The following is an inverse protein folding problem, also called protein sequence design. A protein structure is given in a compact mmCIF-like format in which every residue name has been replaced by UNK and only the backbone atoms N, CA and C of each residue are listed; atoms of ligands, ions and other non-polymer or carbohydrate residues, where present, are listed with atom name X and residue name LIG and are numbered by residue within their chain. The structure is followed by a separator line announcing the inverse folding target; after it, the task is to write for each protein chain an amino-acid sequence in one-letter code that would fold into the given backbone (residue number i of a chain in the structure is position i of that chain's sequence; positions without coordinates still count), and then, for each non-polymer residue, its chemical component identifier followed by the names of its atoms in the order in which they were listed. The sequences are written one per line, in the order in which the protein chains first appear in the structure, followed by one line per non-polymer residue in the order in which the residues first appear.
data_IF_560687634826
#
_entry.id   IF_560687634826
#
_cell.length_a   1.000
_cell.length_b   1.000
_cell.length_c   1.000
_cell.angle_alpha   90.00
_cell.angle_beta   90.00
_cell.angle_gamma   90.00
#
_symmetry.space_group_name_H-M   'P 1'
#
loop_
_entity.id
_entity.type
_entity.pdbx_description
1 polymer ?
#
# COMPACT_ATOMS: atom_id res chain seq x y z
N UNK A 1 35.47 63.43 0.00
CA UNK A 1 34.55 62.15 0.64
C UNK A 1 33.44 62.23 0.26
N UNK A 2 33.26 61.57 -1.32
CA UNK A 2 33.14 59.88 -1.32
C UNK A 2 32.28 59.63 -0.63
N UNK A 3 30.74 59.64 -0.31
CA UNK A 3 30.08 58.50 -0.42
C UNK A 3 29.48 58.36 -1.64
N UNK A 4 29.45 56.60 -2.34
CA UNK A 4 28.90 56.60 -3.57
C UNK A 4 27.75 55.90 -3.00
N UNK A 5 26.31 55.89 -3.05
CA UNK A 5 25.08 55.17 -3.57
C UNK A 5 24.94 54.59 -4.74
N UNK A 6 25.92 52.92 -4.77
CA UNK A 6 25.17 52.64 -5.81
C UNK A 6 23.91 51.79 -6.12
N UNK A 7 23.04 52.37 -6.72
CA UNK A 7 21.87 52.21 -6.99
C UNK A 7 21.78 50.78 -7.92
N UNK A 8 21.65 49.49 -7.27
CA UNK A 8 21.32 48.15 -7.80
C UNK A 8 20.47 48.20 -8.56
N UNK A 9 20.00 48.00 -9.75
CA UNK A 9 19.08 47.86 -11.44
C UNK A 9 19.23 46.34 -10.99
N UNK A 10 18.07 45.67 -9.93
CA UNK A 10 18.37 44.60 -10.09
C UNK A 10 17.09 44.44 -11.35
N UNK A 11 17.82 43.77 -12.42
CA UNK A 11 17.05 43.53 -13.76
C UNK A 11 16.40 41.83 -13.52
N UNK A 12 15.57 42.03 -13.06
CA UNK A 12 14.60 40.59 -12.88
C UNK A 12 14.21 40.35 -14.38
N UNK A 13 15.33 39.44 -15.15
CA UNK A 13 14.54 38.53 -16.22
C UNK A 13 14.19 37.38 -15.86
N UNK A 14 12.52 37.72 -15.49
CA UNK A 14 11.77 37.05 -16.17
C UNK A 14 11.64 36.30 -17.17
N UNK A 15 12.07 34.87 -16.69
CA UNK A 15 12.58 34.07 -17.86
C UNK A 15 11.01 33.89 -18.09
N UNK A 16 9.93 34.05 -18.16
CA UNK A 16 8.73 33.32 -18.98
C UNK A 16 9.03 32.04 -20.22
N UNK A 17 9.26 31.48 -19.56
CA UNK A 17 9.46 30.11 -20.53
C UNK A 17 7.84 29.90 -21.24
N UNK A 18 8.13 30.12 -22.44
CA UNK A 18 6.58 29.96 -23.16
C UNK A 18 6.82 28.58 -23.12
N UNK A 19 5.50 27.97 -22.80
CA UNK A 19 5.49 26.86 -23.16
C UNK A 19 5.80 26.05 -24.22
N UNK A 20 6.52 25.44 -24.21
CA UNK A 20 6.50 24.86 -25.56
C UNK A 20 5.47 23.61 -25.61
N UNK A 21 5.15 24.69 -26.83
CA UNK A 21 3.68 23.50 -27.30
C UNK A 21 4.22 22.04 -27.07
N UNK A 22 3.82 21.26 -26.68
CA UNK A 22 3.88 20.08 -26.49
C UNK A 22 2.91 19.20 -27.65
N UNK A 23 3.45 18.69 -28.45
CA UNK A 23 3.00 18.15 -29.68
C UNK A 23 2.37 17.11 -29.47
N UNK A 24 0.87 17.94 -29.17
CA UNK A 24 -0.47 16.88 -29.29
C UNK A 24 -0.33 15.23 -29.81
N UNK A 25 -0.74 14.66 -29.00
CA UNK A 25 -0.15 13.11 -29.25
C UNK A 25 -0.52 12.68 -30.55
N UNK A 26 -0.38 11.85 -31.44
CA UNK A 26 0.09 11.43 -33.01
C UNK A 26 -1.53 9.96 -32.71
N UNK A 27 -2.16 9.90 -33.50
CA UNK A 27 -2.90 8.58 -33.57
C UNK A 27 -2.52 7.48 -34.55
N UNK A 28 -1.41 6.77 -34.47
CA UNK A 28 -0.58 5.84 -34.98
C UNK A 28 -1.42 4.35 -35.51
N UNK A 29 -2.74 4.05 -35.08
CA UNK A 29 -3.29 3.28 -35.72
C UNK A 29 -4.77 3.32 -35.20
N UNK A 30 -5.52 3.51 -36.25
CA UNK A 30 -7.42 3.10 -36.10
C UNK A 30 -7.81 2.02 -36.52
N UNK A 31 -8.73 1.33 -36.30
CA UNK A 31 -9.90 0.64 -36.52
C UNK A 31 -10.87 0.84 -36.22
N UNK A 32 -11.96 0.86 -37.22
CA UNK A 32 -13.40 0.23 -36.94
C UNK A 32 -13.82 -0.83 -36.83
N UNK A 33 -14.67 -1.07 -36.35
CA UNK A 33 -15.49 -2.37 -36.33
C UNK A 33 -16.93 -1.85 -36.00
N UNK A 34 -17.97 -1.84 -36.76
CA UNK A 34 -19.48 -1.51 -36.58
C UNK A 34 -19.43 0.15 -36.24
N UNK A 35 -20.20 0.24 -34.89
CA UNK A 35 -20.05 1.52 -34.12
C UNK A 35 -18.95 1.66 -33.34
N UNK A 36 -17.96 0.92 -32.70
CA UNK A 36 -17.06 0.96 -32.32
C UNK A 36 -15.46 1.67 -32.98
N UNK A 37 -14.54 2.24 -32.01
CA UNK A 37 -13.18 2.44 -32.63
C UNK A 37 -12.35 1.98 -31.79
N UNK A 38 -11.15 1.63 -32.07
CA UNK A 38 -10.07 1.44 -31.32
C UNK A 38 -9.01 2.11 -32.10
N UNK A 39 -8.08 3.26 -31.08
CA UNK A 39 -6.85 3.80 -31.66
C UNK A 39 -5.84 3.45 -30.85
N UNK A 40 -4.50 4.01 -31.36
CA UNK A 40 -3.41 3.93 -30.39
C UNK A 40 -2.76 5.28 -30.70
N UNK A 41 -2.67 5.60 -29.58
CA UNK A 41 -1.77 7.02 -29.40
C UNK A 41 -0.04 6.64 -28.75
N UNK A 42 0.43 7.03 -29.96
CA UNK A 42 1.33 7.29 -30.08
C UNK A 42 2.65 6.19 -30.16
N UNK A 43 1.92 4.89 -30.18
CA UNK A 43 2.19 3.76 -30.18
C UNK A 43 2.59 3.44 -28.75
N UNK A 44 1.83 3.75 -27.68
CA UNK A 44 1.79 3.71 -26.12
C UNK A 44 1.02 3.31 -25.53
N UNK A 45 -0.46 3.78 -26.00
CA UNK A 45 -1.19 3.73 -25.24
C UNK A 45 -2.59 3.31 -26.17
N UNK A 46 -3.27 2.13 -26.31
CA UNK A 46 -4.30 1.77 -26.60
C UNK A 46 -5.58 1.53 -26.45
N UNK A 47 -6.55 2.24 -26.91
CA UNK A 47 -8.22 2.47 -26.09
C UNK A 47 -9.27 1.92 -27.52
N UNK A 48 -9.86 0.66 -26.97
CA UNK A 48 -10.81 0.14 -27.59
C UNK A 48 -11.98 0.28 -26.88
N UNK A 49 -13.11 0.18 -28.10
CA UNK A 49 -14.60 0.34 -27.18
C UNK A 49 -15.09 1.92 -27.20
N UNK A 50 -14.40 2.59 -28.36
CA UNK A 50 -14.74 3.73 -28.23
C UNK A 50 -16.03 4.41 -29.26
N UNK A 51 -16.97 4.29 -28.41
CA UNK A 51 -18.23 4.35 -29.47
C UNK A 51 -18.52 5.62 -30.15
N UNK A 52 -19.14 5.53 -31.66
CA UNK A 52 -18.75 6.30 -32.68
C UNK A 52 -20.10 6.13 -32.93
N UNK A 53 -20.52 7.61 -33.04
CA UNK A 53 -22.22 8.44 -33.15
C UNK A 53 -22.02 9.32 -34.43
N UNK A 54 -22.49 8.98 -35.06
CA UNK A 54 -22.69 9.35 -36.90
C UNK A 54 -23.92 9.84 -37.20
N UNK A 55 -23.98 11.36 -37.53
CA UNK A 55 -25.23 12.15 -37.80
C UNK A 55 -25.17 12.72 -38.71
N UNK A 56 -25.10 12.45 -39.93
CA UNK A 56 -25.04 13.40 -41.34
C UNK A 56 -23.16 12.98 -41.17
N UNK A 57 -22.37 14.20 -41.99
CA UNK A 57 -21.09 14.15 -41.61
C UNK A 57 -20.30 14.48 -40.30
N UNK A 58 -21.04 14.93 -39.38
CA UNK A 58 -20.58 14.64 -38.28
C UNK A 58 -20.63 13.44 -37.52
N UNK A 59 -19.22 13.26 -36.94
CA UNK A 59 -18.92 12.54 -35.65
C UNK A 59 -19.04 13.18 -34.53
N UNK A 60 -19.35 12.02 -33.66
CA UNK A 60 -19.14 12.55 -32.26
C UNK A 60 -18.43 11.11 -31.12
N UNK A 61 -17.72 10.90 -30.46
CA UNK A 61 -17.02 9.64 -29.68
C UNK A 61 -17.69 10.17 -28.61
N UNK A 62 -18.06 8.86 -27.98
CA UNK A 62 -17.88 8.33 -26.98
C UNK A 62 -16.73 7.52 -26.10
N UNK A 63 -15.62 7.71 -25.19
CA UNK A 63 -15.00 7.11 -24.67
C UNK A 63 -15.32 6.13 -23.43
N UNK A 64 -14.30 4.90 -23.63
CA UNK A 64 -15.22 3.60 -22.64
C UNK A 64 -15.65 4.13 -21.42
N UNK A 65 -16.72 3.71 -21.02
CA UNK A 65 -17.17 4.03 -19.67
C UNK A 65 -17.48 2.30 -18.80
N UNK A 66 -17.43 2.77 -17.63
CA UNK A 66 -17.74 1.72 -16.34
C UNK A 66 -19.28 2.05 -15.57
N UNK A 67 -20.28 1.20 -16.20
CA UNK A 67 -21.48 1.51 -15.38
C UNK A 67 -21.24 -0.01 -14.16
N UNK A 68 -21.50 0.98 -13.11
CA UNK A 68 -21.37 0.40 -11.67
C UNK A 68 -23.28 -0.86 -11.46
N UNK A 69 -23.34 -1.90 -10.96
CA UNK A 69 -24.25 -2.50 -10.63
C UNK A 69 -25.26 -1.81 -10.02
N UNK A 70 -25.25 -0.29 -9.45
CA UNK A 70 -25.97 0.70 -9.23
C UNK A 70 -26.47 1.53 -10.01
N UNK A 71 -26.03 1.13 -11.63
CA UNK A 71 -26.30 2.29 -12.66
C UNK A 71 -25.23 3.40 -12.54
N UNK A 72 -24.70 3.78 -11.61
CA UNK A 72 -23.54 4.45 -11.45
C UNK A 72 -22.38 4.59 -12.73
N UNK A 73 -22.27 5.73 -13.39
CA UNK A 73 -21.76 5.58 -14.53
C UNK A 73 -20.23 6.11 -13.82
N UNK A 74 -19.25 5.63 -14.44
CA UNK A 74 -17.99 5.86 -14.34
C UNK A 74 -17.13 6.17 -15.40
N UNK A 75 -16.57 7.26 -15.78
CA UNK A 75 -15.34 7.53 -17.05
C UNK A 75 -14.75 7.23 -16.96
N UNK A 76 -14.34 6.06 -18.06
CA UNK A 76 -12.79 5.22 -17.67
C UNK A 76 -12.10 5.90 -18.28
N UNK A 77 -12.06 6.70 -19.45
CA UNK A 77 -11.34 7.33 -20.63
C UNK A 77 -11.75 8.58 -20.96
N UNK A 78 -10.47 9.88 -20.45
CA UNK A 78 -11.04 11.31 -20.57
C UNK A 78 -10.40 12.08 -21.39
N UNK A 79 -10.54 12.47 -22.29
CA UNK A 79 -9.64 13.26 -23.15
C UNK A 79 -9.91 14.72 -22.76
N UNK A 80 -8.30 14.90 -22.53
CA UNK A 80 -8.30 16.00 -21.60
C UNK A 80 -7.89 17.69 -22.46
N UNK A 81 -7.15 17.31 -23.59
CA UNK A 81 -7.23 17.77 -24.79
C UNK A 81 -8.19 18.08 -25.78
N UNK A 82 -8.95 18.89 -26.44
CA UNK A 82 -9.45 19.06 -27.35
C UNK A 82 -9.01 18.74 -28.52
N UNK A 83 -7.61 19.17 -28.56
CA UNK A 83 -7.08 19.09 -30.09
C UNK A 83 -6.79 17.39 -30.15
N UNK A 84 -6.21 16.63 -29.11
CA UNK A 84 -6.65 15.43 -29.36
C UNK A 84 -7.28 14.79 -29.73
N UNK A 85 -8.71 15.37 -28.72
CA UNK A 85 -10.12 14.39 -29.13
C UNK A 85 -10.35 15.04 -30.53
N UNK A 86 -10.61 16.08 -31.24
CA UNK A 86 -10.60 16.52 -32.53
C UNK A 86 -9.64 15.89 -33.88
N UNK A 87 -7.93 15.04 -33.03
CA UNK A 87 -7.83 14.34 -34.11
C UNK A 87 -7.87 12.81 -34.02
N UNK A 88 -8.30 12.35 -33.09
CA UNK A 88 -9.03 11.10 -32.38
C UNK A 88 -10.14 11.32 -33.94
N UNK A 89 -11.10 11.85 -33.66
CA UNK A 89 -12.09 11.97 -34.51
C UNK A 89 -11.79 12.13 -35.85
N UNK A 90 -10.94 12.99 -36.23
CA UNK A 90 -10.54 13.28 -37.57
C UNK A 90 -9.71 11.74 -38.34
N UNK A 91 -8.61 10.92 -37.43
CA UNK A 91 -8.62 9.60 -37.76
C UNK A 91 -9.14 8.83 -37.53
N UNK A 92 -10.80 8.35 -36.93
CA UNK A 92 -11.77 7.67 -37.01
C UNK A 92 -12.51 7.65 -38.53
N UNK A 93 -12.65 9.12 -38.30
CA UNK A 93 -13.62 9.65 -39.83
C UNK A 93 -12.73 9.19 -40.96
N UNK A 94 -11.20 9.42 -41.29
CA UNK A 94 -10.23 9.07 -42.04
C UNK A 94 -10.26 7.71 -42.39
N UNK A 95 -10.10 6.70 -41.75
CA UNK A 95 -10.02 5.63 -40.99
C UNK A 95 -8.39 5.39 -41.24
N UNK A 96 -7.59 6.60 -40.80
CA UNK A 96 -6.52 6.16 -40.99
C UNK A 96 -5.36 7.45 -39.88
N UNK A 97 -3.96 6.93 -39.74
CA UNK A 97 -2.84 7.90 -38.57
C UNK A 97 -3.64 9.35 -38.41
N UNK A 98 -2.70 10.30 -37.96
CA UNK A 98 -3.41 11.93 -37.93
C UNK A 98 -2.02 12.34 -36.84
N UNK A 99 -1.56 13.05 -37.25
CA UNK A 99 -0.44 13.75 -36.72
C UNK A 99 1.01 13.15 -36.62
N UNK A 100 1.75 14.28 -35.55
CA UNK A 100 2.97 13.36 -35.31
C UNK A 100 2.83 12.66 -34.41
N UNK A 101 3.75 11.93 -34.32
CA UNK A 101 4.06 10.81 -33.07
C UNK A 101 5.18 11.31 -32.12
N UNK A 102 4.83 11.64 -30.92
CA UNK A 102 6.14 11.81 -29.63
C UNK A 102 6.78 10.42 -29.55
N UNK A 103 8.55 11.09 -29.59
CA UNK A 103 8.53 9.30 -29.30
C UNK A 103 9.34 9.36 -27.79
N UNK A 104 8.92 10.39 -26.87
CA UNK A 104 8.44 10.28 -25.63
C UNK A 104 7.18 10.18 -24.73
N UNK A 105 6.93 9.75 -24.09
CA UNK A 105 5.60 9.32 -23.07
C UNK A 105 5.79 9.83 -21.95
N UNK A 106 4.87 11.14 -21.40
CA UNK A 106 5.07 11.43 -20.06
C UNK A 106 3.93 11.36 -19.95
N UNK A 107 3.57 10.59 -18.12
CA UNK A 107 2.49 10.68 -17.31
C UNK A 107 3.03 11.15 -15.88
N UNK A 108 1.55 11.33 -15.53
CA UNK A 108 1.33 11.82 -14.09
C UNK A 108 0.21 10.66 -13.59
N UNK A 109 -0.03 10.46 -11.97
CA UNK A 109 -0.57 9.51 -11.07
C UNK A 109 -1.62 11.09 -10.71
N UNK A 110 -2.74 11.14 -11.81
CA UNK A 110 -3.54 12.54 -11.22
C UNK A 110 -4.50 12.17 -10.20
N UNK A 111 -4.88 11.02 -9.82
CA UNK A 111 -5.89 10.74 -8.94
C UNK A 111 -5.69 9.49 -8.06
N UNK A 112 -5.98 9.86 -7.09
CA UNK A 112 -6.05 8.41 -5.97
C UNK A 112 -7.08 8.25 -5.31
N UNK A 113 -7.84 7.57 -4.80
CA UNK A 113 -9.49 7.92 -4.11
C UNK A 113 -9.15 6.32 -3.35
N UNK A 114 -8.94 6.06 -1.75
CA UNK A 114 -9.05 5.02 -1.22
C UNK A 114 -10.51 4.70 -1.43
N UNK A 115 -10.83 3.37 -1.39
CA UNK A 115 -12.14 2.62 -1.54
C UNK A 115 -12.43 1.86 -0.39
N UNK A 116 -13.30 2.21 -0.05
CA UNK A 116 -13.95 1.62 1.54
C UNK A 116 -15.37 0.96 1.08
N UNK A 117 -15.00 -0.83 0.85
CA UNK A 117 -16.24 -1.66 0.77
C UNK A 117 -16.99 -1.69 2.53
N UNK A 118 -18.47 -1.49 2.13
CA UNK A 118 -19.64 -1.17 2.79
C UNK A 118 -19.90 -2.59 3.23
N UNK A 119 -19.04 -3.24 4.26
CA UNK A 119 -19.63 -4.69 5.02
C UNK A 119 -19.42 -5.87 4.15
N UNK A 120 -18.69 -5.76 2.75
CA UNK A 120 -18.27 -6.55 2.21
C UNK A 120 -16.36 -7.20 2.02
N UNK A 121 -16.35 -8.02 1.65
CA UNK A 121 -14.74 -8.17 1.55
C UNK A 121 -14.79 -7.97 0.04
N UNK A 122 -13.72 -7.06 -0.46
CA UNK A 122 -13.54 -6.80 -1.99
C UNK A 122 -12.32 -6.25 -1.54
N UNK A 123 -11.74 -6.86 -3.09
CA UNK A 123 -10.11 -7.32 -3.19
C UNK A 123 -9.98 -5.74 -3.67
N UNK A 124 -10.96 -4.62 -4.44
CA UNK A 124 -11.07 -3.43 -4.79
C UNK A 124 -10.06 -2.76 -3.75
N UNK A 125 -9.39 -1.72 -3.79
CA UNK A 125 -8.78 -0.97 -2.47
C UNK A 125 -8.46 0.62 -2.97
N UNK A 126 -8.54 1.11 -4.22
CA UNK A 126 -8.68 2.31 -4.43
C UNK A 126 -9.19 2.37 -6.18
N UNK A 127 -9.70 3.62 -6.55
CA UNK A 127 -9.12 4.44 -7.78
C UNK A 127 -8.28 4.82 -8.31
N UNK A 128 -7.64 5.06 -8.92
CA UNK A 128 -6.13 6.28 -9.75
C UNK A 128 -6.32 6.47 -10.61
N UNK A 129 -6.10 7.33 -11.35
CA UNK A 129 -5.82 8.09 -12.61
C UNK A 129 -4.70 8.38 -13.09
N UNK A 130 -4.54 7.96 -14.81
CA UNK A 130 -2.87 8.25 -14.80
C UNK A 130 -3.21 9.61 -15.87
N UNK A 131 -2.79 10.24 -16.08
CA UNK A 131 -2.70 11.52 -17.09
C UNK A 131 -1.26 11.18 -18.32
N UNK A 132 -1.47 11.11 -19.52
CA UNK A 132 -0.82 10.97 -20.01
C UNK A 132 -0.68 11.95 -21.67
N UNK A 133 0.73 12.63 -21.18
CA UNK A 133 1.15 13.96 -22.04
C UNK A 133 0.04 14.95 -21.07
N UNK A 134 -0.92 15.18 -20.42
CA UNK A 134 -1.47 16.35 -19.95
C UNK A 134 -2.41 16.43 -20.80
N UNK A 135 -2.48 15.12 -21.75
CA UNK A 135 -3.82 14.87 -22.54
C UNK A 135 -5.15 13.78 -22.75
N UNK A 136 -4.62 12.90 -21.92
CA UNK A 136 -5.81 11.70 -22.09
C UNK A 136 -5.53 11.38 -20.14
N UNK A 137 -6.68 11.39 -19.67
CA UNK A 137 -6.61 10.96 -18.07
C UNK A 137 -7.35 9.18 -18.63
N UNK A 138 -6.83 8.71 -17.81
CA UNK A 138 -7.10 6.69 -18.28
C UNK A 138 -7.83 6.58 -16.63
N UNK A 139 -8.90 6.31 -16.03
CA UNK A 139 -8.87 5.84 -14.98
C UNK A 139 -8.69 3.90 -14.42
N UNK A 140 -7.84 3.76 -13.57
CA UNK A 140 -7.56 2.42 -13.37
C UNK A 140 -7.52 1.83 -11.96
N UNK A 141 -8.00 0.69 -11.24
CA UNK A 141 -8.08 0.41 -10.19
C UNK A 141 -6.78 -0.18 -9.35
N UNK A 142 -6.66 0.44 -8.21
CA UNK A 142 -5.68 -0.41 -7.40
C UNK A 142 -6.79 -2.01 -6.47
N UNK A 143 -6.19 -2.70 -6.76
CA UNK A 143 -6.58 -4.73 -6.57
C UNK A 143 -5.83 -5.05 -5.72
N UNK A 144 -6.17 -5.76 -4.57
CA UNK A 144 -5.08 -6.75 -4.29
C UNK A 144 -5.71 -8.03 -4.31
N UNK A 145 -4.72 -9.06 -4.30
CA UNK A 145 -4.45 -10.45 -4.63
C UNK A 145 -3.30 -11.09 -3.61
N UNK A 146 -3.23 -12.23 -3.83
CA UNK A 146 -2.64 -12.95 -2.75
C UNK A 146 -0.53 -12.91 -3.22
N UNK A 147 -0.60 -12.30 -4.11
CA UNK A 147 0.84 -11.39 -4.20
C UNK A 147 0.79 -10.08 -3.94
N UNK A 148 0.04 -9.24 -3.15
CA UNK A 148 0.02 -7.84 -2.99
C UNK A 148 -0.85 -7.20 -4.00
N UNK A 149 -1.04 -5.98 -4.18
CA UNK A 149 -1.38 -5.07 -4.58
C UNK A 149 -0.90 -4.76 -6.01
N UNK A 150 -2.12 -4.77 -7.11
CA UNK A 150 -1.57 -4.64 -8.65
C UNK A 150 -2.59 -3.82 -9.32
N UNK A 151 -2.12 -3.13 -10.38
CA UNK A 151 -3.22 -2.55 -11.16
C UNK A 151 -4.08 -3.21 -12.64
N UNK A 152 -5.17 -3.13 -11.80
CA UNK A 152 -6.63 -2.92 -12.80
C UNK A 152 -7.15 -1.69 -13.54
N UNK A 153 -6.56 -2.56 -14.97
CA UNK A 153 -6.58 -1.19 -16.69
C UNK A 153 -7.87 -1.67 -16.99
N UNK A 154 -8.79 -0.50 -17.08
CA UNK A 154 -10.35 -0.85 -18.15
C UNK A 154 -10.49 -2.11 -18.89
N UNK A 155 -11.10 -2.95 -18.47
CA UNK A 155 -11.79 -3.74 -19.27
C UNK A 155 -13.04 -3.79 -19.56
N UNK A 156 -13.90 -4.58 -20.57
CA UNK A 156 -15.00 -4.49 -20.21
C UNK A 156 -15.37 -5.95 -20.57
N UNK A 157 -16.41 -6.82 -20.50
CA UNK A 157 -16.97 -8.25 -20.74
C UNK A 157 -17.28 -8.47 -21.91
N UNK A 158 -17.39 -8.91 -22.76
CA UNK A 158 -17.61 -9.58 -23.68
C UNK A 158 -18.17 -11.53 -24.25
N UNK A 159 -18.96 -10.92 -23.86
CA UNK A 159 -19.87 -12.76 -23.49
C UNK A 159 -18.76 -13.29 -22.36
N UNK A 160 -18.49 -14.54 -22.25
CA UNK A 160 -17.60 -15.32 -21.15
C UNK A 160 -16.06 -14.59 -21.04
N UNK A 161 -15.58 -13.85 -21.83
CA UNK A 161 -14.31 -13.08 -21.79
C UNK A 161 -14.37 -11.92 -21.54
N UNK A 162 -13.36 -11.20 -20.81
CA UNK A 162 -13.04 -10.13 -20.68
C UNK A 162 -12.15 -9.67 -21.60
N UNK A 163 -12.39 -8.70 -22.21
CA UNK A 163 -11.51 -7.85 -23.37
C UNK A 163 -10.84 -6.26 -22.73
N UNK A 164 -9.84 -6.19 -23.15
CA UNK A 164 -9.26 -4.94 -22.71
C UNK A 164 -9.62 -3.47 -23.41
N UNK A 165 -9.96 -2.41 -22.85
CA UNK A 165 -10.51 -1.01 -23.26
C UNK A 165 -9.64 -0.26 -23.21
N UNK A 166 -8.39 -0.64 -22.48
CA UNK A 166 -7.23 0.27 -22.49
C UNK A 166 -5.96 -0.65 -22.03
N UNK A 167 -4.86 -0.69 -23.01
CA UNK A 167 -4.18 -1.35 -22.71
C UNK A 167 -2.53 -0.41 -23.46
N UNK A 168 -1.68 -0.74 -22.15
CA UNK A 168 0.31 0.15 -22.95
C UNK A 168 0.87 -1.00 -23.32
N UNK A 169 1.31 -0.64 -24.01
CA UNK A 169 1.72 -1.79 -25.52
C UNK A 169 3.18 -2.04 -25.01
N UNK A 170 3.69 -1.11 -24.56
CA UNK A 170 5.05 -1.50 -24.20
C UNK A 170 5.17 -1.77 -22.43
N UNK A 171 5.85 -2.82 -22.73
CA UNK A 171 5.44 -3.99 -21.06
C UNK A 171 6.70 -3.02 -20.28
N UNK A 172 7.83 -2.39 -20.14
CA UNK A 172 8.90 -1.64 -19.94
C UNK A 172 8.37 -0.51 -19.00
N UNK A 173 7.35 0.45 -19.87
CA UNK A 173 7.09 1.37 -19.62
C UNK A 173 4.89 1.21 -19.02
N UNK A 174 4.47 0.26 -19.06
CA UNK A 174 3.71 -0.34 -18.19
C UNK A 174 3.96 -0.61 -16.60
N UNK A 175 4.79 -1.58 -16.75
CA UNK A 175 5.09 -1.55 -15.36
C UNK A 175 6.17 -1.07 -14.84
N UNK A 176 6.32 0.49 -14.99
CA UNK A 176 7.01 1.76 -14.72
C UNK A 176 5.77 2.64 -14.18
N UNK A 177 4.76 2.19 -14.67
CA UNK A 177 3.37 3.44 -14.47
C UNK A 177 2.49 2.64 -13.11
N UNK A 178 2.42 1.55 -13.67
CA UNK A 178 1.96 0.29 -12.51
C UNK A 178 2.69 0.57 -11.23
N UNK A 179 3.96 0.23 -11.22
CA UNK A 179 4.79 1.09 -9.92
C UNK A 179 4.26 1.82 -9.60
N UNK A 180 4.49 3.17 -10.34
CA UNK A 180 4.18 4.63 -10.02
C UNK A 180 2.75 4.75 -8.71
N UNK A 181 1.67 4.10 -9.86
CA UNK A 181 0.35 3.58 -8.77
C UNK A 181 0.66 3.14 -7.77
N UNK A 182 1.04 1.81 -7.81
CA UNK A 182 1.53 1.15 -6.48
C UNK A 182 2.01 1.89 -5.37
N UNK A 183 3.10 2.70 -5.44
CA UNK A 183 4.06 3.58 -5.06
C UNK A 183 2.91 4.91 -4.08
N UNK A 184 1.98 5.46 -4.94
CA UNK A 184 1.34 6.61 -4.84
C UNK A 184 0.52 5.94 -3.82
N UNK A 185 -0.58 4.41 -4.03
CA UNK A 185 -1.32 3.84 -3.56
C UNK A 185 -0.75 3.31 -2.32
N UNK A 186 0.48 3.02 -2.10
CA UNK A 186 1.35 2.38 -0.45
C UNK A 186 1.28 3.95 0.30
N UNK A 187 1.55 4.82 -0.36
CA UNK A 187 2.23 6.12 0.43
C UNK A 187 1.01 7.01 0.91
N UNK A 188 -0.55 6.60 0.48
CA UNK A 188 -1.49 7.24 0.66
C UNK A 188 -2.53 6.09 1.92
N UNK A 189 -2.12 4.94 1.76
CA UNK A 189 -2.10 3.71 2.66
C UNK A 189 -1.03 3.87 3.96
N UNK A 190 0.16 4.73 3.66
CA UNK A 190 0.82 4.28 4.76
C UNK A 190 0.75 5.13 5.77
N UNK A 191 0.24 4.67 7.19
CA UNK A 191 -0.05 5.71 8.36
C UNK A 191 1.68 6.21 8.65
N UNK A 192 1.56 7.18 8.42
CA UNK A 192 3.04 7.77 9.04
C UNK A 192 2.49 8.14 10.72
N UNK A 193 2.89 7.46 11.10
CA UNK A 193 2.88 7.50 12.62
C UNK A 193 4.10 8.56 12.55
N UNK A 194 4.16 9.16 13.37
CA UNK A 194 5.41 9.74 14.47
C UNK A 194 6.03 8.62 15.31
N UNK A 195 7.34 7.93 14.93
CA UNK A 195 7.61 7.28 15.84
C UNK A 195 8.77 7.83 16.48
N UNK A 196 8.07 7.55 17.94
CA UNK A 196 9.28 8.12 19.11
C UNK A 196 9.47 7.37 19.75
N UNK A 197 11.44 7.36 19.77
CA UNK A 197 11.93 6.59 20.39
C UNK A 197 11.80 6.76 22.05
N UNK A 198 12.09 5.69 23.29
CA UNK A 198 12.06 6.44 24.50
C UNK A 198 10.78 5.53 25.14
N UNK A 199 9.85 5.09 24.55
CA UNK A 199 8.61 4.57 25.70
C UNK A 199 7.69 5.33 26.25
N UNK A 200 7.25 6.69 25.50
CA UNK A 200 6.64 7.33 25.68
C UNK A 200 4.87 7.05 26.12
N UNK A 201 4.40 7.49 26.85
CA UNK A 201 2.48 7.16 26.83
C UNK A 201 1.91 7.38 26.46
N UNK A 202 1.29 7.20 25.31
CA UNK A 202 0.50 7.72 24.06
C UNK A 202 -0.27 6.89 24.24
N UNK A 203 -1.75 7.26 22.91
CA UNK A 203 -2.91 6.39 22.64
C UNK A 203 -2.31 5.69 21.94
N UNK A 204 -2.94 4.21 22.01
CA UNK A 204 -2.73 3.37 21.23
C UNK A 204 -4.58 2.54 21.31
N UNK A 205 -4.75 2.71 19.98
CA UNK A 205 -6.37 2.37 19.50
C UNK A 205 -6.30 1.21 18.74
N UNK A 206 -7.81 0.19 18.96
CA UNK A 206 -7.86 -0.33 17.92
C UNK A 206 -8.42 -0.21 16.76
N UNK A 207 -7.86 -0.55 15.29
CA UNK A 207 -8.26 0.19 13.90
C UNK A 207 -8.65 -0.71 13.12
N UNK A 208 -8.39 -2.14 13.27
CA UNK A 208 -9.30 -3.36 12.43
C UNK A 208 -9.40 -4.37 13.69
N UNK A 209 -10.45 -4.95 13.63
CA UNK A 209 -10.78 -6.47 14.50
C UNK A 209 -11.47 -7.12 12.84
N UNK A 210 -10.93 -8.48 13.56
CA UNK A 210 -11.63 -9.32 12.41
C UNK A 210 -11.62 -10.12 13.86
N UNK A 211 -13.07 -11.27 13.67
CA UNK A 211 -13.45 -12.35 14.89
C UNK A 211 -14.24 -13.20 14.19
N UNK A 212 -13.55 -14.33 14.03
CA UNK A 212 -14.02 -15.76 13.47
C UNK A 212 -14.55 -16.42 14.83
N UNK A 213 -16.15 -16.76 14.68
CA UNK A 213 -16.53 -17.69 15.75
C UNK A 213 -15.80 -19.05 15.85
N UNK A 214 -15.66 -19.90 16.83
CA UNK A 214 -15.24 -21.22 16.89
C UNK A 214 -16.54 -21.81 17.68
N UNK A 215 -16.78 -22.98 16.96
CA UNK A 215 -17.86 -24.18 17.66
C UNK A 215 -16.88 -25.01 18.33
N UNK A 216 -17.90 -25.60 19.32
CA UNK A 216 -17.60 -26.58 20.28
C UNK A 216 -17.60 -26.65 21.33
N UNK A 217 -17.43 -27.70 22.07
CA UNK A 217 -17.83 -27.68 23.85
C UNK A 217 -16.73 -26.64 24.92
N UNK A 218 -15.71 -26.28 24.38
CA UNK A 218 -14.16 -25.03 25.15
C UNK A 218 -15.29 -24.06 25.64
N UNK A 219 -13.92 -23.67 26.04
CA UNK A 219 -14.64 -22.10 26.99
C UNK A 219 -13.96 -20.96 26.13
N UNK A 220 -13.03 -21.47 24.73
CA UNK A 220 -12.95 -20.36 23.74
C UNK A 220 -14.25 -20.70 22.52
N UNK A 221 -14.46 -19.18 22.47
CA UNK A 221 -15.82 -18.85 21.47
C UNK A 221 -15.58 -18.28 20.39
N UNK A 222 -14.49 -17.71 19.86
CA UNK A 222 -14.03 -17.42 18.81
C UNK A 222 -12.28 -16.89 19.30
N UNK A 223 -11.62 -16.47 17.60
CA UNK A 223 -10.46 -16.34 17.31
C UNK A 223 -10.24 -15.30 17.04
N UNK A 224 -9.72 -14.22 17.69
CA UNK A 224 -10.23 -12.74 17.05
C UNK A 224 -8.60 -12.15 16.76
N UNK A 225 -8.44 -11.31 15.69
CA UNK A 225 -7.14 -10.59 15.00
C UNK A 225 -7.71 -9.31 15.15
N UNK A 226 -5.97 -8.35 15.72
CA UNK A 226 -6.75 -6.94 15.90
C UNK A 226 -5.70 -6.08 14.96
N UNK A 227 -5.67 -5.24 14.73
CA UNK A 227 -4.54 -3.95 14.33
C UNK A 227 -4.85 -2.72 15.22
N UNK A 228 -3.32 -2.43 15.90
CA UNK A 228 -3.24 -1.27 16.70
C UNK A 228 -2.58 -0.44 15.90
N UNK A 229 -3.15 1.33 16.13
CA UNK A 229 -3.01 2.54 15.45
C UNK A 229 -2.36 1.91 13.96
N UNK A 230 -3.38 0.97 12.93
CA UNK A 230 -2.72 0.80 11.66
C UNK A 230 -1.36 0.32 11.55
N UNK A 231 -1.10 0.27 12.33
CA UNK A 231 0.78 -0.50 12.46
C UNK A 231 1.23 -1.81 12.74
N UNK A 232 0.35 -1.88 14.36
CA UNK A 232 0.63 -3.89 14.71
C UNK A 232 -0.43 -4.31 14.79
N UNK A 233 -0.17 -5.82 14.38
CA UNK A 233 -1.50 -6.60 13.38
C UNK A 233 -0.85 -7.43 14.87
N UNK A 234 -1.68 -7.93 15.70
CA UNK A 234 -2.23 -9.14 16.27
C UNK A 234 -3.09 -10.60 16.43
N UNK A 235 -2.12 -11.57 15.93
CA UNK A 235 -3.54 -12.60 15.17
C UNK A 235 -3.81 -13.62 16.30
N UNK A 236 -4.49 -14.53 16.14
CA UNK A 236 -4.42 -15.48 17.05
C UNK A 236 -4.74 -15.51 18.35
N UNK A 237 -5.45 -14.42 18.41
CA UNK A 237 -6.19 -13.57 20.08
C UNK A 237 -7.48 -15.01 20.53
N UNK A 238 -7.05 -15.57 21.20
CA UNK A 238 -8.38 -16.39 21.95
C UNK A 238 -9.67 -15.31 22.69
N UNK A 239 -10.72 -15.51 22.31
CA UNK A 239 -11.64 -15.05 23.21
C UNK A 239 -12.43 -15.91 23.97
N UNK A 240 -12.31 -16.48 25.08
CA UNK A 240 -12.84 -17.21 26.19
C UNK A 240 -13.60 -16.64 26.74
N UNK A 241 -14.64 -17.43 27.41
CA UNK A 241 -16.02 -16.99 28.25
C UNK A 241 -15.69 -17.55 29.57
N UNK A 242 -15.42 -17.38 30.25
CA UNK A 242 -15.45 -17.87 31.45
C UNK A 242 -16.27 -17.05 32.57
N UNK A 243 -17.52 -17.59 33.30
CA UNK A 243 -17.82 -17.22 34.77
C UNK A 243 -18.48 -16.19 33.78
N UNK A 244 -19.23 -16.08 33.00
CA UNK A 244 -19.70 -15.03 31.91
C UNK A 244 -19.08 -13.15 31.78
N UNK A 245 -17.47 -13.95 32.14
CA UNK A 245 -16.66 -12.82 31.80
C UNK A 245 -16.16 -13.42 30.49
N UNK A 246 -15.61 -12.43 29.60
CA UNK A 246 -14.77 -12.37 28.47
C UNK A 246 -13.59 -11.80 29.03
N UNK A 247 -12.46 -12.80 28.54
CA UNK A 247 -11.34 -13.22 28.97
C UNK A 247 -10.10 -13.30 27.35
N UNK A 248 -9.57 -12.19 27.02
CA UNK A 248 -8.43 -12.68 25.98
C UNK A 248 -7.04 -13.26 26.17
N UNK A 249 -6.73 -14.44 25.63
CA UNK A 249 -5.42 -15.06 25.31
C UNK A 249 -4.91 -14.80 24.40
N UNK A 250 -3.77 -14.01 24.75
CA UNK A 250 -2.96 -14.07 23.53
C UNK A 250 -1.79 -15.28 23.02
N UNK A 251 -1.74 -15.08 22.00
CA UNK A 251 -0.79 -16.07 21.60
C UNK A 251 1.03 -16.28 22.34
N UNK A 252 1.00 -17.57 23.11
CA UNK A 252 2.24 -17.98 23.94
C UNK A 252 3.02 -18.80 23.09
N UNK A 253 4.30 -18.73 23.31
CA UNK A 253 5.16 -19.72 23.03
C UNK A 253 4.79 -21.23 23.99
N UNK A 254 4.88 -21.85 23.71
CA UNK A 254 4.69 -23.53 24.55
C UNK A 254 5.84 -24.26 24.38
N UNK A 255 6.30 -24.92 24.75
CA UNK A 255 7.52 -25.21 24.96
C UNK A 255 7.51 -26.88 24.95
N UNK A 256 8.46 -27.92 24.47
CA UNK A 256 7.93 -29.25 24.03
C UNK A 256 7.76 -29.98 25.58
N UNK A 257 8.27 -29.68 26.58
CA UNK A 257 7.65 -29.63 28.09
C UNK A 257 6.51 -29.37 28.50
N UNK A 258 5.56 -28.32 28.00
CA UNK A 258 4.22 -27.94 28.21
C UNK A 258 4.36 -26.68 28.82
N UNK A 259 5.40 -25.80 29.22
CA UNK A 259 6.02 -24.58 30.11
C UNK A 259 4.76 -23.67 29.20
N UNK A 260 4.54 -22.61 29.08
CA UNK A 260 3.70 -21.68 28.60
C UNK A 260 4.73 -20.15 29.16
N UNK A 261 5.01 -19.95 27.70
CA UNK A 261 5.69 -18.21 27.90
C UNK A 261 4.93 -17.52 26.79
N UNK A 262 4.98 -16.30 27.63
CA UNK A 262 3.52 -15.44 27.10
C UNK A 262 4.64 -14.48 26.41
N UNK A 263 3.90 -14.28 24.88
CA UNK A 263 4.80 -13.59 24.10
C UNK A 263 4.14 -11.94 23.75
N UNK A 264 2.66 -11.78 24.53
CA UNK A 264 2.43 -10.71 24.21
C UNK A 264 1.61 -10.34 25.61
N UNK A 265 2.24 -8.54 26.31
CA UNK A 265 1.65 -8.93 27.85
C UNK A 265 1.24 -7.09 27.75
N UNK A 266 -0.47 -7.23 27.64
CA UNK A 266 -0.80 -5.77 28.04
C UNK A 266 -0.65 -4.92 29.37
N UNK A 267 -0.02 -3.89 29.18
CA UNK A 267 0.67 -3.33 30.74
C UNK A 267 -0.17 -2.18 31.09
N UNK A 268 -1.71 -1.97 30.22
CA UNK A 268 -2.60 -0.80 30.61
C UNK A 268 -3.66 -1.49 30.63
N UNK A 269 -4.62 -1.45 32.31
CA UNK A 269 -5.91 -1.76 32.42
C UNK A 269 -7.15 -1.34 31.73
N UNK A 270 -6.28 -0.10 30.92
CA UNK A 270 -7.76 0.86 30.47
C UNK A 270 -7.65 0.60 29.15
N UNK A 271 -6.43 -0.14 28.14
CA UNK A 271 -6.57 -0.05 27.20
C UNK A 271 -6.70 -1.70 27.06
N UNK A 272 -6.10 -2.86 28.03
CA UNK A 272 -6.48 -3.98 28.25
C UNK A 272 -8.37 -4.02 27.88
N UNK A 273 -8.59 -3.00 28.27
CA UNK A 273 -10.38 -3.33 28.21
C UNK A 273 -11.32 -2.04 26.99
N UNK A 274 -10.24 -1.21 26.64
CA UNK A 274 -10.48 -1.31 24.98
C UNK A 274 -10.06 -1.70 24.45
N UNK A 275 -9.35 -2.50 24.16
CA UNK A 275 -9.20 -4.10 23.48
C UNK A 275 -10.52 -4.67 23.40
N UNK A 276 -10.64 -5.26 24.78
CA UNK A 276 -11.87 -6.19 24.89
C UNK A 276 -12.85 -5.88 24.25
N UNK A 277 -13.58 -4.61 24.81
CA UNK A 277 -14.63 -3.76 24.10
C UNK A 277 -14.97 -3.92 22.53
N UNK A 278 -13.74 -3.40 21.91
CA UNK A 278 -13.34 -4.00 20.65
C UNK A 278 -13.48 -5.08 19.55
N UNK A 279 -13.79 -6.08 20.47
CA UNK A 279 -12.92 -7.44 19.85
C UNK A 279 -14.70 -7.74 20.23
N UNK A 280 -15.11 -7.57 21.44
CA UNK A 280 -16.57 -8.34 21.93
C UNK A 280 -17.45 -7.64 20.66
N UNK A 281 -17.56 -6.44 20.76
CA UNK A 281 -18.68 -5.21 19.55
C UNK A 281 -18.13 -6.04 18.34
N UNK A 282 -16.95 -6.16 18.12
CA UNK A 282 -16.59 -6.61 16.32
C UNK A 282 -16.01 -5.42 15.87
N UNK A 283 -16.22 -4.11 16.87
CA UNK A 283 -15.61 -3.10 15.83
C UNK A 283 -14.49 -1.80 16.10
N UNK A 284 -13.89 -0.90 15.58
CA UNK A 284 -12.72 -0.40 16.23
C UNK A 284 -13.12 0.72 16.79
N UNK A 285 -12.01 1.03 18.40
CA UNK A 285 -12.17 1.90 19.09
C UNK A 285 -12.51 2.85 19.52
N UNK A 286 -11.29 3.57 18.02
CA UNK A 286 -11.83 5.22 17.79
C UNK A 286 -10.97 5.21 16.40
N UNK A 287 -10.40 6.70 16.56
CA UNK A 287 -9.54 7.00 15.59
C UNK A 287 -7.89 7.11 15.68
N UNK A 288 -7.46 6.00 14.89
CA UNK A 288 -5.95 5.73 14.46
C UNK A 288 -4.94 7.20 15.45
N UNK A 289 -4.00 6.62 16.22
CA UNK A 289 -3.46 7.83 16.95
C UNK A 289 -2.17 7.70 16.08
N UNK A 290 -1.60 8.90 15.69
CA UNK A 290 -0.78 9.54 14.45
C UNK A 290 0.75 9.30 15.33
N UNK A 291 0.87 8.90 16.54
CA UNK A 291 2.18 8.57 17.25
C UNK A 291 2.16 7.14 17.29
N UNK A 292 3.50 6.90 17.58
CA UNK A 292 3.38 5.42 18.05
C UNK A 292 5.38 5.19 19.02
N UNK A 293 4.99 5.43 20.51
CA UNK A 293 6.18 5.54 21.23
C UNK A 293 6.87 4.06 20.70
N UNK A 294 8.11 3.87 20.98
CA UNK A 294 8.59 2.26 21.27
C UNK A 294 9.85 2.54 22.56
N UNK A 295 10.04 1.45 23.21
CA UNK A 295 11.21 1.23 23.62
C UNK A 295 11.48 -0.55 23.95
N UNK A 296 13.23 -0.90 24.13
CA UNK A 296 13.47 -2.26 24.34
C UNK A 296 13.17 -1.88 25.63
N UNK A 297 12.02 -3.22 25.68
CA UNK A 297 12.03 -3.45 27.70
C UNK A 297 12.65 -4.70 27.81
N UNK A 298 13.00 -5.54 27.05
CA UNK A 298 13.60 -7.16 27.37
C UNK A 298 15.07 -7.22 26.35
N UNK A 299 16.03 -7.22 27.13
CA UNK A 299 17.53 -7.76 26.04
C UNK A 299 17.74 -8.91 27.19
N UNK A 300 18.05 -10.14 26.70
CA UNK A 300 18.58 -11.12 27.33
C UNK A 300 19.09 -11.63 26.00
N UNK A 301 20.60 -11.82 26.12
CA UNK A 301 21.66 -12.78 25.31
C UNK A 301 21.50 -14.18 25.48
N UNK A 302 21.62 -15.21 24.21
CA UNK A 302 21.37 -16.38 24.51
C UNK A 302 22.45 -17.30 24.05
N UNK A 303 23.27 -18.05 24.95
CA UNK A 303 24.87 -18.34 25.26
C UNK A 303 24.95 -19.88 23.93
N UNK A 304 23.77 -20.18 23.89
CA UNK A 304 24.14 -21.34 23.39
C UNK A 304 24.69 -21.94 22.18
N UNK A 305 25.92 -22.76 22.47
CA UNK A 305 26.35 -23.30 21.10
C UNK A 305 25.69 -23.89 20.30
N UNK A 306 25.65 -23.75 18.63
CA UNK A 306 24.58 -24.29 17.94
C UNK A 306 23.33 -23.21 17.75
N UNK A 307 22.81 -22.58 18.38
CA UNK A 307 21.36 -22.03 18.29
C UNK A 307 22.41 -20.70 16.86
N UNK A 308 20.94 -20.77 16.52
CA UNK A 308 20.37 -19.35 15.75
C UNK A 308 20.33 -18.49 16.58
N UNK A 309 19.24 -19.07 17.58
CA UNK A 309 18.70 -17.99 18.59
C UNK A 309 20.29 -17.32 19.49
N UNK A 310 20.28 -15.55 19.20
CA UNK A 310 21.02 -15.25 19.74
C UNK A 310 20.65 -14.12 21.13
N UNK A 311 19.41 -13.64 20.66
CA UNK A 311 19.08 -12.81 21.85
C UNK A 311 17.73 -13.01 22.07
N UNK A 312 16.98 -13.02 23.20
CA UNK A 312 15.56 -12.90 23.72
C UNK A 312 15.30 -11.29 24.03
N UNK A 313 14.43 -10.87 23.46
CA UNK A 313 13.78 -9.64 23.12
C UNK A 313 12.56 -8.93 23.56
N UNK A 314 12.08 -8.02 23.71
CA UNK A 314 10.86 -7.64 23.83
C UNK A 314 10.76 -6.04 23.75
N UNK A 315 9.89 -5.29 23.12
CA UNK A 315 9.32 -4.30 22.73
C UNK A 315 8.04 -3.70 23.22
N UNK A 316 7.95 -2.64 23.68
CA UNK A 316 7.67 -2.10 24.56
C UNK A 316 6.73 -0.65 23.48
N UNK A 317 5.40 -0.96 22.88
CA UNK A 317 4.85 0.11 22.09
C UNK A 317 3.75 0.86 22.98
N UNK A 318 4.06 2.40 23.29
CA UNK A 318 2.88 3.41 23.99
C UNK A 318 2.53 3.37 25.01
N UNK A 319 4.01 2.51 25.80
CA UNK A 319 4.24 1.78 27.00
C UNK A 319 2.64 0.87 27.98
N UNK A 320 1.93 0.57 26.57
CA UNK A 320 0.56 0.05 26.79
C UNK A 320 0.73 -1.54 26.77
N UNK A 321 1.46 -1.91 25.53
CA UNK A 321 1.85 -3.12 25.15
C UNK A 321 3.05 -3.52 25.31
N UNK A 322 3.71 -4.89 25.53
CA UNK A 322 5.19 -5.40 25.36
C UNK A 322 4.61 -6.83 24.38
N UNK A 323 6.07 -6.73 23.16
CA UNK A 323 6.00 -7.86 22.64
C UNK A 323 7.24 -8.59 22.63
N UNK A 324 7.40 -9.70 22.91
CA UNK A 324 8.52 -10.79 23.22
C UNK A 324 8.83 -11.11 21.31
N UNK A 325 10.27 -10.69 21.11
CA UNK A 325 10.45 -10.96 19.65
C UNK A 325 12.39 -11.54 20.16
N UNK A 326 12.85 -12.00 18.90
CA UNK A 326 13.83 -12.87 19.09
C UNK A 326 15.15 -12.21 17.80
N UNK A 327 16.15 -11.98 18.79
CA UNK A 327 17.44 -11.64 17.20
C UNK A 327 17.81 -13.25 17.00
N UNK A 328 18.02 -12.97 15.50
CA UNK A 328 18.18 -14.65 15.18
C UNK A 328 19.55 -14.55 14.39
N UNK A 329 20.64 -15.29 14.24
CA UNK A 329 21.66 -15.55 13.18
C UNK A 329 21.20 -15.54 11.68
N UNK A 330 21.94 -14.90 11.24
CA UNK A 330 21.57 -14.59 9.83
C UNK A 330 23.26 -14.54 8.49
N UNK A 331 22.70 -14.89 7.66
CA UNK A 331 24.10 -14.58 6.88
C UNK A 331 24.62 -13.53 6.59
N UNK A 332 23.39 -12.64 6.79
CA UNK A 332 24.41 -11.12 6.47
C UNK A 332 23.94 -10.37 7.69
N UNK A 333 24.06 -11.04 9.27
CA UNK A 333 23.53 -10.14 10.09
C UNK A 333 23.26 -10.93 10.94
N UNK A 334 22.50 -10.56 11.83
CA UNK A 334 21.69 -10.13 13.18
C UNK A 334 20.10 -9.96 12.47
N UNK A 335 19.09 -11.09 12.19
CA UNK A 335 17.59 -10.37 12.39
C UNK A 335 16.41 -10.67 13.17
N UNK A 336 15.69 -10.21 13.17
CA UNK A 336 14.56 -10.27 14.28
C UNK A 336 13.31 -10.90 13.97
N UNK A 337 12.93 -11.73 14.70
CA UNK A 337 11.82 -12.54 15.01
C UNK A 337 10.77 -12.17 15.50
N UNK A 338 9.16 -12.02 15.03
CA UNK A 338 8.32 -11.76 15.71
C UNK A 338 7.75 -12.99 15.96
N UNK A 339 6.97 -13.14 17.40
CA UNK A 339 6.20 -14.16 17.54
C UNK A 339 5.30 -15.01 16.24
N UNK A 340 5.34 -15.82 15.78
CA UNK A 340 4.89 -16.85 14.48
C UNK A 340 4.88 -18.58 15.23
N UNK A 341 3.92 -18.99 14.26
CA UNK A 341 4.02 -20.56 14.89
C UNK A 341 4.03 -21.63 13.39
N UNK A 342 4.59 -22.42 13.32
CA UNK A 342 4.07 -23.73 12.61
C UNK A 342 2.46 -23.86 12.03
N UNK A 343 2.13 -23.95 10.91
CA UNK A 343 0.50 -24.70 10.74
C UNK A 343 0.94 -26.11 11.18
N UNK A 344 -0.74 -26.32 11.67
CA UNK A 344 -0.70 -27.73 11.85
C UNK A 344 -1.13 -28.28 10.43
N UNK A 345 -0.09 -29.77 10.41
CA UNK A 345 0.20 -30.44 8.86
C UNK A 345 1.17 -30.02 8.36
N UNK A 346 2.19 -28.66 8.81
CA UNK A 346 3.37 -28.43 7.90
C UNK A 346 2.52 -27.04 6.93
N UNK A 347 3.77 -26.70 6.40
CA UNK A 347 3.30 -25.36 5.37
C UNK A 347 3.96 -24.28 5.92
N UNK A 348 3.52 -22.72 5.32
CA UNK A 348 4.29 -21.69 5.74
C UNK A 348 3.57 -21.22 7.27
N UNK A 349 4.65 -20.66 8.05
CA UNK A 349 4.78 -20.32 9.49
C UNK A 349 3.29 -19.29 9.32
N UNK A 350 2.48 -19.34 10.08
CA UNK A 350 1.81 -18.42 10.94
C UNK A 350 2.42 -17.28 11.53
N UNK A 351 2.06 -16.13 10.92
CA UNK A 351 2.82 -14.93 12.13
C UNK A 351 1.32 -14.49 12.63
N UNK A 352 1.48 -14.26 14.02
CA UNK A 352 0.92 -14.03 15.10
C UNK A 352 1.01 -12.20 15.67
N UNK A 353 2.00 -12.20 15.44
CA UNK A 353 2.62 -10.66 15.21
C UNK A 353 3.00 -9.86 14.02
N UNK A 354 2.32 -9.07 13.32
CA UNK A 354 2.73 -8.53 12.39
C UNK A 354 3.39 -6.37 12.86
N UNK A 355 4.04 -6.56 12.49
CA UNK A 355 4.51 -4.67 12.50
C UNK A 355 4.11 -4.53 11.07
N UNK A 356 2.98 -4.34 10.36
CA UNK A 356 2.15 -3.79 9.32
C UNK A 356 2.59 -2.38 8.96
N UNK A 357 3.17 -1.14 9.54
CA UNK A 357 4.14 -0.43 9.35
C UNK A 357 5.49 -0.59 8.67
N UNK A 358 6.02 -0.39 7.63
CA UNK A 358 7.53 -0.77 7.58
C UNK A 358 8.52 0.35 8.16
N UNK A 359 7.79 1.21 8.11
CA UNK A 359 9.02 2.93 9.08
C UNK A 359 9.37 2.38 10.11
N UNK A 360 8.09 1.89 10.92
CA UNK A 360 7.65 1.49 12.06
C UNK A 360 8.88 0.00 12.37
N UNK A 361 8.58 -0.89 11.47
CA UNK A 361 9.24 -2.26 11.44
C UNK A 361 10.80 -2.08 11.30
N UNK A 362 11.41 -1.14 10.19
CA UNK A 362 12.41 -1.12 9.83
C UNK A 362 13.24 -0.29 11.47
N UNK A 363 12.43 0.86 12.00
CA UNK A 363 12.86 1.46 12.92
C UNK A 363 13.46 0.56 14.20
N UNK A 364 12.40 0.12 14.57
CA UNK A 364 12.39 -1.21 16.01
C UNK A 364 13.26 -2.16 15.41
N UNK A 365 13.13 -2.48 14.67
CA UNK A 365 14.11 -3.93 14.36
C UNK A 365 15.86 -3.31 13.96
N UNK A 366 16.11 -2.49 13.46
CA UNK A 366 17.32 -1.83 13.77
C UNK A 366 18.10 -1.56 14.96
N UNK A 367 16.45 -1.00 15.54
CA UNK A 367 16.98 -0.60 17.05
C UNK A 367 17.76 -1.78 18.14
N UNK A 368 17.36 -2.76 17.58
CA UNK A 368 17.48 -4.34 18.71
C UNK A 368 18.33 -4.61 17.69
N UNK A 369 19.03 -4.50 16.67
CA UNK A 369 20.35 -4.97 15.58
C UNK A 369 20.99 -4.32 16.04
N UNK A 370 21.20 -3.00 15.93
CA UNK A 370 22.23 -2.13 16.46
C UNK A 370 22.87 -2.40 17.75
N UNK A 371 21.89 -2.68 18.58
CA UNK A 371 22.54 -3.38 19.81
C UNK A 371 22.89 -4.75 19.93
N UNK A 372 22.54 -5.34 19.12
CA UNK A 372 23.03 -6.54 18.89
C UNK A 372 24.62 -6.19 18.42
N UNK A 373 24.82 -5.89 17.00
CA UNK A 373 25.76 -5.67 16.58
C UNK A 373 27.20 -4.87 17.39
N UNK A 374 26.65 -3.80 18.07
CA UNK A 374 27.36 -3.22 18.92
C UNK A 374 28.09 -4.74 20.03
N UNK A 375 27.18 -4.79 20.45
CA UNK A 375 27.75 -5.94 22.17
C UNK A 375 28.14 -7.47 21.26
N UNK A 376 28.21 -7.59 19.95
CA UNK A 376 28.60 -9.03 19.76
C UNK A 376 29.76 -8.74 18.80
N UNK A 377 30.61 -7.66 19.19
CA UNK A 377 31.98 -7.61 18.27
C UNK A 377 31.89 -7.31 17.13
N UNK A 378 31.13 -7.64 16.66
CA UNK A 378 30.85 -7.08 14.86
C UNK A 378 30.98 -6.38 14.08
N UNK A 379 32.16 -5.40 14.64
CA UNK A 379 32.65 -4.21 14.29
C UNK A 379 33.28 -4.50 12.97
N UNK A 380 32.49 -4.70 11.62
CA UNK A 380 33.24 -4.34 10.30
C UNK A 380 34.10 -3.14 10.14
N UNK A 381 35.35 -3.09 10.01
CA UNK A 381 36.60 -2.45 10.17
C UNK A 381 35.55 -1.07 9.29
N UNK A 382 35.80 0.07 9.11
CA UNK A 382 35.81 0.81 8.24
C UNK A 382 37.49 0.94 7.55
N UNK A 383 36.86 0.30 6.24
CA UNK A 383 38.62 0.56 5.07
C UNK A 383 38.64 2.12 5.48
N UNK A 384 39.67 2.46 6.10
CA UNK A 384 40.08 3.81 5.80
C UNK A 384 40.93 3.34 4.37
N UNK A 385 40.90 3.01 3.19
CA UNK A 385 41.76 3.33 2.50
C UNK A 385 41.82 4.50 1.90
N UNK A 386 42.78 5.36 2.22
CA UNK A 386 43.87 7.02 2.22
C UNK A 386 45.35 6.31 2.21
N UNK A 387 45.38 6.00 0.94
CA UNK A 387 46.86 6.50 0.23
C UNK A 387 47.26 5.95 -1.10
#
# INVERSE_FOLDING_TARGET
MKRSIKLMLALMFVLASAPKASAVMGVTEVSINGKEATVVLDGYLKISGIDVLKRGDQIKIKPPIYVSKGGKIFPQVKFIDSALEDRVISAIKMGKPAGSVSSKLSYKVSKMSLYDPKGQRSSMKAFSAVTFNNEVEVECKVMTGSKGPWVSWPSTKSGSKWVKQVDLIKPEIKKKIEKSVIEKYEKETSYEAEIIPGGKSLPLTVTEVEVTPVSGAGTTKAIASVVLNNAIKISEIKVKEIAGRTKLDFPAYVNKRGKVYPQIKILDPAFEKELTDAIVKKEPSSKPSSQISYKVSKYSPFTRGGSKLKVFCAMTFNNKIEIECKIMEGKWGGWVSWPARAPEGGGTWINQVEIKDKKLKSVVEKSLTDKYDSESGSGGGASDDEY
#
